data_IF_177413399923
#
_entry.id   IF_177413399923
#
_cell.length_a   1.000
_cell.length_b   1.000
_cell.length_c   1.000
_cell.angle_alpha   90.00
_cell.angle_beta   90.00
_cell.angle_gamma   90.00
#
_symmetry.space_group_name_H-M   'P 1'
#
loop_
_entity.id
_entity.type
_entity.pdbx_description
1 polymer ?
#
# COMPACT_ATOMS: atom_id res chain seq x y z
N UNK A 1 4.17 -8.48 -8.20
CA UNK A 1 2.82 -7.35 -7.47
C UNK A 1 3.21 -5.85 -7.82
N UNK A 2 2.06 -5.59 -8.62
CA UNK A 2 1.99 -4.04 -8.41
C UNK A 2 2.01 -3.25 -6.68
N UNK A 3 2.68 -2.63 -6.01
CA UNK A 3 2.48 -1.98 -4.79
C UNK A 3 1.54 -0.69 -4.58
N UNK A 4 1.44 -0.35 -6.04
CA UNK A 4 1.29 1.29 -6.03
C UNK A 4 -0.48 1.15 -6.09
N UNK A 5 -0.96 -0.61 -6.62
CA UNK A 5 -1.70 -0.53 -7.60
C UNK A 5 -3.03 -1.29 -6.03
N UNK A 6 -4.10 -1.12 -6.19
CA UNK A 6 -5.42 -1.90 -5.15
C UNK A 6 -5.12 -3.44 -5.63
N UNK A 7 -5.34 -3.75 -4.85
CA UNK A 7 -5.27 -5.65 -5.10
C UNK A 7 -3.77 -5.77 -5.55
N UNK A 8 -3.15 -5.16 -5.66
CA UNK A 8 -1.44 -5.61 -6.15
C UNK A 8 -1.51 -5.46 -8.04
N UNK A 9 -2.91 -4.81 -8.68
CA UNK A 9 -2.72 -5.53 -9.92
C UNK A 9 -3.74 -6.50 -10.40
N UNK A 10 -4.16 -7.17 -9.20
CA UNK A 10 -4.67 -8.36 -9.35
C UNK A 10 -5.96 -8.33 -9.99
N UNK A 11 -6.94 -7.09 -9.27
CA UNK A 11 -8.23 -6.84 -10.07
C UNK A 11 -8.29 -5.85 -10.48
N UNK A 12 -8.29 -5.42 -11.67
CA UNK A 12 -8.23 -4.17 -12.80
C UNK A 12 -9.24 -3.56 -13.20
N UNK A 13 -8.90 -2.45 -13.91
CA UNK A 13 -10.29 -1.71 -13.99
C UNK A 13 -11.18 -1.39 -13.46
N UNK A 14 -12.71 -0.82 -13.72
CA UNK A 14 -13.78 -0.20 -12.90
C UNK A 14 -13.89 -0.81 -11.68
N UNK A 15 -13.94 -2.00 -11.79
CA UNK A 15 -14.44 -3.12 -11.15
C UNK A 15 -13.24 -3.17 -9.65
N UNK A 16 -12.11 -3.07 -9.90
CA UNK A 16 -10.76 -2.94 -9.49
C UNK A 16 -10.94 -1.66 -8.56
N UNK A 17 -11.01 -0.47 -9.51
CA UNK A 17 -11.26 0.67 -8.31
C UNK A 17 -12.18 0.93 -7.52
N UNK A 18 -13.73 1.23 -8.10
CA UNK A 18 -14.54 0.73 -7.11
C UNK A 18 -15.09 0.44 -6.00
N UNK A 19 -14.53 -1.23 -5.92
CA UNK A 19 -14.05 -2.55 -4.63
C UNK A 19 -13.09 -1.26 -3.77
N UNK A 20 -12.32 -1.05 -4.74
CA UNK A 20 -10.83 -0.41 -3.65
C UNK A 20 -11.17 0.88 -2.95
N UNK A 21 -12.25 1.55 -3.51
CA UNK A 21 -12.37 3.21 -3.16
C UNK A 21 -13.51 2.78 -1.92
N UNK A 22 -14.67 1.87 -2.28
CA UNK A 22 -15.58 1.60 -1.16
C UNK A 22 -14.74 0.66 -0.16
N UNK A 23 -14.01 -0.13 -0.34
CA UNK A 23 -13.06 -0.46 1.05
C UNK A 23 -12.30 -0.18 2.02
N UNK A 24 -11.77 1.28 1.33
CA UNK A 24 -10.18 2.24 1.69
C UNK A 24 -11.18 2.79 2.63
N UNK A 25 -12.54 3.46 1.97
CA UNK A 25 -13.61 4.45 2.51
C UNK A 25 -14.20 4.37 3.60
N UNK A 26 -14.91 3.47 3.83
CA UNK A 26 -16.16 3.01 4.42
C UNK A 26 -16.88 3.58 4.25
N UNK A 27 -17.45 4.35 2.64
CA UNK A 27 -18.15 5.63 2.79
C UNK A 27 -19.34 4.86 2.10
N UNK A 28 -20.63 5.49 2.04
CA UNK A 28 -21.84 4.63 1.26
C UNK A 28 -22.28 5.36 -0.06
N UNK A 29 -21.47 5.91 -1.24
CA UNK A 29 -21.51 6.81 -2.14
C UNK A 29 -22.22 6.68 -3.04
N UNK A 30 -23.92 7.48 -4.04
CA UNK A 30 -23.87 7.23 -4.99
C UNK A 30 -22.86 6.37 -5.92
N UNK A 31 -23.45 6.11 -6.90
CA UNK A 31 -22.87 5.64 -8.09
C UNK A 31 -22.27 6.98 -8.84
N UNK A 32 -22.69 8.33 -9.07
CA UNK A 32 -22.21 9.25 -9.81
C UNK A 32 -20.94 10.00 -8.43
N UNK A 33 -21.30 9.72 -7.28
CA UNK A 33 -20.34 9.94 -6.22
C UNK A 33 -19.05 9.06 -6.42
N UNK A 34 -19.33 7.84 -6.85
CA UNK A 34 -18.52 6.99 -7.11
C UNK A 34 -17.20 7.42 -8.18
N UNK A 35 -17.97 7.61 -9.33
CA UNK A 35 -17.20 7.83 -10.55
C UNK A 35 -16.68 9.24 -10.26
N UNK A 36 -17.29 10.50 -9.48
CA UNK A 36 -16.70 11.63 -9.76
C UNK A 36 -15.29 11.54 -8.35
N UNK A 37 -15.49 10.23 -7.46
CA UNK A 37 -14.05 10.12 -6.79
C UNK A 37 -12.93 9.43 -7.06
N UNK A 38 -13.12 8.62 -8.23
CA UNK A 38 -12.16 8.00 -9.26
C UNK A 38 -11.87 8.73 -10.35
N UNK A 39 -11.92 10.49 -10.27
CA UNK A 39 -11.41 11.14 -11.08
C UNK A 39 -11.38 11.14 -12.44
N UNK A 40 -12.06 10.52 -12.93
CA UNK A 40 -12.50 9.89 -14.70
C UNK A 40 -11.64 9.30 -15.04
N UNK A 41 -10.89 8.24 -14.82
CA UNK A 41 -9.96 7.09 -15.49
C UNK A 41 -11.21 6.32 -15.67
N UNK A 42 -12.46 5.81 -15.19
CA UNK A 42 -13.16 5.06 -15.55
C UNK A 42 -14.66 6.08 -15.94
N UNK A 43 -15.09 5.39 -17.52
CA UNK A 43 -16.66 6.25 -17.64
C UNK A 43 -17.70 5.05 -16.67
N UNK A 44 -18.59 6.76 -16.25
CA UNK A 44 -20.21 6.42 -15.46
C UNK A 44 -20.73 4.93 -15.72
N UNK A 45 -20.93 4.51 -16.99
CA UNK A 45 -21.30 3.44 -17.28
C UNK A 45 -20.49 2.27 -16.76
N UNK A 46 -19.27 2.23 -17.09
CA UNK A 46 -18.19 1.63 -16.58
C UNK A 46 -18.05 0.98 -15.03
N UNK A 47 -18.48 2.25 -14.06
CA UNK A 47 -18.39 2.70 -12.82
C UNK A 47 -20.08 1.75 -12.43
N UNK A 48 -21.00 1.94 -13.31
CA UNK A 48 -22.22 1.49 -13.03
C UNK A 48 -22.63 -0.03 -13.35
N UNK A 49 -21.98 -0.34 -14.06
CA UNK A 49 -21.16 -1.82 -14.43
C UNK A 49 -20.72 -2.24 -13.24
N UNK A 50 -19.60 -2.15 -12.75
CA UNK A 50 -19.17 -2.83 -11.91
C UNK A 50 -19.63 -2.66 -10.41
N UNK A 51 -20.35 -1.35 -10.44
CA UNK A 51 -21.16 -1.53 -8.63
C UNK A 51 -22.63 -2.87 -9.18
N UNK A 52 -22.82 -2.83 -10.39
CA UNK A 52 -24.13 -4.23 -10.28
C UNK A 52 -23.45 -5.09 -9.89
N UNK A 53 -22.20 -5.98 -10.90
CA UNK A 53 -21.50 -6.88 -10.86
C UNK A 53 -21.42 -7.34 -9.33
N UNK A 54 -20.26 -5.90 -8.69
CA UNK A 54 -19.95 -6.04 -7.35
C UNK A 54 -21.42 -6.59 -6.20
N UNK A 55 -22.75 -6.25 -6.69
CA UNK A 55 -23.97 -6.03 -5.58
C UNK A 55 -24.54 -7.64 -5.56
N UNK A 56 -24.43 -8.12 -7.36
CA UNK A 56 -24.81 -9.57 -7.82
C UNK A 56 -23.94 -10.42 -7.03
N UNK A 57 -22.40 -10.41 -6.71
CA UNK A 57 -21.69 -11.28 -6.09
C UNK A 57 -21.54 -11.13 -4.42
N UNK A 58 -22.96 -9.56 -3.89
CA UNK A 58 -23.30 -9.75 -2.50
C UNK A 58 -22.11 -9.11 -1.68
N UNK A 59 -20.76 -8.54 -2.24
CA UNK A 59 -19.92 -8.00 -1.76
C UNK A 59 -20.25 -6.23 -1.64
N UNK A 60 -20.81 -6.18 -2.30
CA UNK A 60 -21.96 -4.77 -2.07
C UNK A 60 -22.74 -4.51 -1.79
N UNK A 61 -23.46 -4.26 -0.91
CA UNK A 61 -25.05 -3.85 -0.76
C UNK A 61 -25.45 -2.92 -1.99
N UNK A 62 -26.78 -2.65 -1.85
CA UNK A 62 -27.05 -1.48 -2.11
C UNK A 62 -28.62 -0.92 -1.60
N UNK A 63 -28.57 0.10 -1.34
CA UNK A 63 -29.81 0.82 -0.74
C UNK A 63 -30.52 1.93 -1.09
N UNK A 64 -31.44 2.22 -1.36
CA UNK A 64 -32.52 3.04 -1.57
C UNK A 64 -32.70 3.75 -0.76
N UNK A 65 -32.46 5.61 -0.96
CA UNK A 65 -32.51 6.73 -0.02
C UNK A 65 -32.86 7.87 -0.29
N UNK A 66 -34.27 7.97 -0.32
CA UNK A 66 -35.29 9.18 -1.33
C UNK A 66 -35.00 8.63 -2.89
N UNK A 67 -34.47 9.32 -3.66
CA UNK A 67 -34.43 8.86 -5.07
C UNK A 67 -33.54 8.64 -5.30
N UNK A 68 -32.36 8.16 -4.73
CA UNK A 68 -30.51 8.16 -4.64
C UNK A 68 -30.82 6.38 -3.95
N UNK A 69 -29.72 5.75 -5.38
CA UNK A 69 -28.81 4.79 -4.59
C UNK A 69 -28.36 4.70 -3.97
N UNK A 70 -27.72 4.21 -2.48
CA UNK A 70 -26.46 4.64 -2.35
C UNK A 70 -25.73 2.98 -2.24
N UNK A 71 -24.30 2.70 -1.79
CA UNK A 71 -24.06 1.61 -2.18
C UNK A 71 -22.58 1.18 -0.76
N UNK A 72 -22.69 0.53 -0.12
CA UNK A 72 -21.85 -0.13 0.73
C UNK A 72 -21.40 -1.63 0.63
N UNK A 73 -20.28 -1.60 1.50
CA UNK A 73 -19.56 -2.90 1.70
C UNK A 73 -20.77 -3.99 2.03
N UNK A 74 -20.49 -5.13 2.13
CA UNK A 74 -21.37 -6.26 2.81
C UNK A 74 -20.31 -6.75 4.20
N UNK A 75 -20.36 -6.05 4.95
CA UNK A 75 -19.17 -5.94 5.86
C UNK A 75 -19.47 -7.96 6.51
N UNK A 76 -20.42 -8.85 6.35
CA UNK A 76 -20.85 -9.90 6.95
C UNK A 76 -20.57 -11.11 5.30
N UNK A 77 -20.30 -10.11 4.36
CA UNK A 77 -19.85 -11.37 3.45
C UNK A 77 -18.23 -12.03 3.14
N UNK A 78 -18.51 -13.46 3.82
CA UNK A 78 -17.06 -14.12 4.02
C UNK A 78 -15.92 -13.23 3.13
N UNK A 79 -15.70 -13.03 1.72
CA UNK A 79 -14.55 -12.78 1.22
C UNK A 79 -14.30 -11.23 1.54
N UNK A 80 -14.66 -10.36 2.25
CA UNK A 80 -14.53 -9.06 3.10
C UNK A 80 -13.23 -8.79 3.54
N UNK A 81 -13.41 -9.47 4.87
CA UNK A 81 -11.95 -9.59 5.14
C UNK A 81 -10.32 -9.64 4.43
N UNK A 82 -10.40 -10.72 3.53
CA UNK A 82 -9.40 -11.27 3.16
C UNK A 82 -8.93 -9.93 1.44
N UNK A 83 -10.45 -8.96 1.10
CA UNK A 83 -10.27 -8.46 0.33
C UNK A 83 -9.88 -6.99 0.99
N UNK A 84 -10.14 -6.62 1.80
CA UNK A 84 -9.35 -5.39 2.63
C UNK A 84 -7.82 -6.10 2.84
N UNK A 85 -7.16 -6.88 3.09
CA UNK A 85 -6.17 -7.27 3.23
C UNK A 85 -5.09 -6.95 2.02
N UNK A 86 -6.27 -7.81 0.58
CA UNK A 86 -5.39 -7.29 -0.84
C UNK A 86 -5.45 -5.86 -1.00
N UNK A 87 -6.55 -5.42 -0.64
CA UNK A 87 -6.15 -3.58 -1.30
C UNK A 87 -5.57 -3.15 -0.79
N UNK A 88 -4.59 -3.46 0.07
CA UNK A 88 -3.58 -2.67 0.91
C UNK A 88 -2.09 -3.56 0.58
N UNK A 89 -1.29 -3.14 -0.33
CA UNK A 89 -0.26 -3.83 -0.55
C UNK A 89 0.72 -3.30 0.35
N UNK A 90 0.81 -2.33 0.63
CA UNK A 90 2.30 -2.12 1.70
C UNK A 90 2.44 -2.77 2.78
N UNK A 91 0.42 -2.79 3.13
CA UNK A 91 0.14 -3.37 4.91
C UNK A 91 0.84 -5.01 4.36
N UNK A 92 0.41 -5.57 3.39
CA UNK A 92 1.18 -7.43 3.03
C UNK A 92 2.40 -6.90 3.21
N UNK A 93 3.06 -6.23 2.51
CA UNK A 93 4.48 -6.21 2.67
C UNK A 93 5.05 -5.80 4.16
N UNK A 94 4.97 -5.02 4.80
CA UNK A 94 4.97 -4.78 6.20
C UNK A 94 4.56 -6.29 6.83
N UNK A 95 3.50 -7.09 6.61
CA UNK A 95 3.25 -7.97 7.21
C UNK A 95 4.08 -9.33 6.84
N UNK A 96 5.05 -9.08 6.01
CA UNK A 96 6.01 -10.33 5.78
C UNK A 96 7.32 -9.73 5.83
N UNK A 97 7.32 -8.26 6.72
CA UNK A 97 8.61 -8.09 6.58
C UNK A 97 8.89 -8.64 8.05
N UNK A 98 7.62 -7.97 8.66
CA UNK A 98 7.70 -8.17 10.55
C UNK A 98 7.58 -9.97 10.64
N UNK A 99 6.59 -10.71 9.97
CA UNK A 99 7.07 -12.33 9.80
C UNK A 99 8.73 -13.01 10.05
N UNK A 100 9.66 -11.93 9.30
CA UNK A 100 10.80 -12.71 8.80
C UNK A 100 12.25 -11.96 9.42
N UNK A 101 11.71 -10.95 10.05
CA UNK A 101 13.01 -10.04 11.02
C UNK A 101 12.92 -9.94 12.17
N UNK A 102 13.91 -9.66 13.04
CA UNK A 102 13.77 -8.84 14.94
C UNK A 102 12.94 -7.51 14.56
N UNK A 103 12.31 -7.16 14.59
CA UNK A 103 11.59 -5.70 14.66
C UNK A 103 12.39 -5.40 15.85
N UNK A 104 12.97 -5.86 16.71
CA UNK A 104 13.30 -5.43 17.72
C UNK A 104 14.74 -4.72 17.67
N UNK A 105 15.78 -5.76 16.53
CA UNK A 105 16.87 -5.39 16.00
C UNK A 105 17.05 -4.00 15.27
N UNK A 106 15.93 -3.81 15.02
CA UNK A 106 16.00 -2.75 13.64
C UNK A 106 15.05 -1.17 14.20
N UNK A 107 15.86 0.25 13.95
CA UNK A 107 15.22 1.13 14.67
C UNK A 107 13.87 1.27 13.36
N UNK A 108 14.08 1.30 12.34
CA UNK A 108 13.45 1.28 11.31
C UNK A 108 13.53 0.31 9.78
N UNK A 109 12.49 0.46 9.36
CA UNK A 109 12.81 -0.13 7.93
C UNK A 109 11.46 0.67 7.02
N UNK A 110 12.10 1.40 6.18
CA UNK A 110 11.42 2.10 5.39
C UNK A 110 11.62 2.01 3.89
N UNK A 111 10.02 1.68 3.47
CA UNK A 111 9.76 1.53 1.85
C UNK A 111 10.40 2.82 1.11
N UNK A 112 11.05 2.99 -0.07
CA UNK A 112 11.38 4.22 -0.96
C UNK A 112 11.72 4.02 -2.70
N UNK A 113 11.60 5.00 -2.92
CA UNK A 113 11.95 5.09 -4.71
C UNK A 113 10.63 4.98 -5.72
N UNK A 114 10.90 3.81 -6.26
CA UNK A 114 9.33 4.48 -7.28
C UNK A 114 8.18 3.83 -6.62
N UNK A 115 8.19 2.74 -5.81
CA UNK A 115 6.91 1.61 -5.51
C UNK A 115 6.66 3.01 -4.18
N UNK A 116 7.42 3.38 -3.64
CA UNK A 116 6.84 4.71 -2.06
C UNK A 116 5.79 5.95 -2.73
N UNK A 117 6.42 6.28 -4.20
CA UNK A 117 5.92 7.66 -5.30
C UNK A 117 5.01 7.38 -5.73
N UNK A 118 4.49 6.44 -5.93
CA UNK A 118 3.25 5.98 -6.70
C UNK A 118 3.88 5.60 -8.19
N UNK A 119 5.22 5.60 -8.40
CA UNK A 119 5.32 5.80 -9.79
C UNK A 119 6.01 4.25 -10.41
N UNK A 120 5.75 3.16 -9.46
CA UNK A 120 6.41 1.82 -9.71
C UNK A 120 5.38 1.06 -10.66
N UNK A 121 5.73 0.41 -11.50
CA UNK A 121 4.82 -0.74 -12.45
C UNK A 121 4.85 -2.02 -11.81
N UNK A 122 4.38 -3.26 -12.98
CA UNK A 122 4.46 -4.60 -11.81
C UNK A 122 6.02 -5.00 -11.88
N UNK A 123 6.95 -4.75 -12.38
CA UNK A 123 8.13 -5.19 -12.47
C UNK A 123 9.06 -4.62 -11.84
N UNK A 124 8.59 -3.27 -11.32
CA UNK A 124 9.80 -2.15 -10.44
C UNK A 124 9.91 -3.58 -8.88
N UNK A 125 11.57 -2.84 -8.40
CA UNK A 125 12.04 -3.33 -7.59
C UNK A 125 11.41 -2.46 -6.66
N UNK A 126 11.19 -3.74 -5.17
CA UNK A 126 10.69 -3.38 -4.02
C UNK A 126 12.12 -2.44 -3.27
N UNK A 127 12.09 -1.27 -3.27
CA UNK A 127 13.77 -0.57 -1.92
C UNK A 127 13.33 -0.24 -0.83
N UNK A 128 14.11 -0.99 0.11
CA UNK A 128 13.84 -1.09 1.44
C UNK A 128 15.44 -0.17 2.22
N UNK A 129 15.35 0.40 2.95
CA UNK A 129 16.35 1.10 3.59
C UNK A 129 15.97 0.53 5.25
N UNK A 130 17.05 -0.40 5.84
CA UNK A 130 16.69 -0.29 7.33
C UNK A 130 17.95 0.20 8.48
N UNK A 131 17.40 1.04 9.18
CA UNK A 131 18.22 1.36 9.84
C UNK A 131 18.25 0.60 11.51
N UNK A 132 19.36 0.41 11.66
CA UNK A 132 19.94 -0.65 13.03
C UNK A 132 21.14 -0.65 13.33
N UNK A 133 21.15 -1.81 14.32
CA UNK A 133 22.84 -2.03 14.67
C UNK A 133 23.91 -2.64 13.75
N UNK A 134 25.00 -2.07 13.79
CA UNK A 134 25.88 -2.79 12.89
C UNK A 134 25.68 -3.79 12.51
N UNK A 135 25.73 -5.07 13.68
CA UNK A 135 25.99 -6.40 13.50
C UNK A 135 24.52 -6.89 13.03
N UNK A 136 23.40 -5.66 12.34
CA UNK A 136 22.84 -6.68 11.55
C UNK A 136 23.06 -6.64 10.61
N UNK A 137 23.21 -8.19 9.37
CA UNK A 137 23.69 -8.55 8.67
C UNK A 137 22.12 -9.31 7.96
N UNK A 138 21.08 -9.15 7.98
CA UNK A 138 20.08 -10.50 7.98
C UNK A 138 19.08 -9.84 6.36
N UNK A 139 20.06 -8.48 5.73
CA UNK A 139 19.68 -8.25 4.17
C UNK A 139 19.61 -8.39 3.33
N UNK A 140 20.10 -9.97 2.74
CA UNK A 140 20.31 -10.49 1.66
C UNK A 140 18.90 -11.60 2.24
N UNK A 141 18.83 -11.93 3.47
CA UNK A 141 17.54 -13.19 4.03
C UNK A 141 16.16 -12.04 3.58
N UNK A 142 15.99 -10.80 4.24
CA UNK A 142 14.50 -10.05 3.98
C UNK A 142 14.67 -10.00 2.84
N UNK A 143 15.41 -9.80 1.58
CA UNK A 143 15.17 -9.19 0.38
C UNK A 143 14.77 -10.60 -0.39
N UNK A 144 15.31 -11.83 0.08
CA UNK A 144 14.62 -13.31 -0.70
C UNK A 144 12.73 -13.16 0.11
N UNK A 145 13.03 -13.07 1.61
CA UNK A 145 11.88 -13.22 1.89
C UNK A 145 10.51 -12.15 1.21
N UNK A 146 10.99 -10.96 0.80
CA UNK A 146 10.43 -9.97 0.46
C UNK A 146 9.94 -10.55 -1.18
N UNK A 147 11.10 -10.57 -1.97
CA UNK A 147 10.79 -11.56 -3.18
C UNK A 147 9.87 -12.94 -3.43
N UNK A 148 10.02 -13.27 -2.17
CA UNK A 148 9.54 -14.74 -2.08
C UNK A 148 7.44 -14.52 -1.78
N UNK A 149 7.50 -13.17 -1.08
CA UNK A 149 5.80 -13.10 -0.57
C UNK A 149 5.34 -12.07 -2.00
N UNK A 150 5.95 -11.26 -1.96
CA UNK A 150 5.55 -10.11 -2.93
C UNK A 150 6.01 -10.29 -4.81
N UNK A 151 7.00 -11.36 -4.82
CA UNK A 151 7.15 -11.57 -6.50
C UNK A 151 8.08 -10.82 -7.20
N UNK A 152 8.12 -9.41 -6.18
CA UNK A 152 9.10 -8.53 -7.03
C UNK A 152 10.33 -8.77 -6.68
N UNK A 153 11.79 -8.60 -7.42
CA UNK A 153 12.90 -8.29 -7.18
C UNK A 153 13.31 -6.97 -5.70
N UNK A 154 13.65 -7.21 -4.38
CA UNK A 154 14.15 -6.33 -3.40
C UNK A 154 15.15 -5.68 -3.29
N UNK A 155 15.72 -4.64 -3.31
CA UNK A 155 17.03 -4.25 -3.04
C UNK A 155 16.95 -3.58 -1.70
N UNK A 156 18.43 -3.83 -0.54
CA UNK A 156 17.71 -3.38 0.34
C UNK A 156 19.34 -2.82 1.34
N UNK A 157 18.78 -1.62 1.44
CA UNK A 157 20.34 -0.44 1.87
C UNK A 157 20.39 -0.37 3.41
N UNK A 158 21.08 -0.83 3.90
CA UNK A 158 21.73 -1.20 5.64
C UNK A 158 22.08 0.40 5.96
N UNK A 159 22.12 1.15 7.07
CA UNK A 159 22.92 2.06 7.54
C UNK A 159 22.95 1.93 9.34
N UNK A 160 23.51 2.29 9.58
CA UNK A 160 23.47 2.41 11.37
C UNK A 160 23.32 3.84 11.29
N UNK A 161 22.34 4.08 12.60
CA UNK A 161 21.75 5.38 13.09
C UNK A 161 22.84 7.01 12.62
N UNK A 162 24.39 6.70 12.57
CA UNK A 162 25.15 7.03 12.58
C UNK A 162 25.57 7.55 11.36
N UNK A 163 25.84 6.51 10.30
CA UNK A 163 25.89 6.27 9.20
C UNK A 163 24.52 7.13 8.05
N UNK A 164 23.39 6.61 8.90
CA UNK A 164 22.22 7.54 8.01
C UNK A 164 22.28 9.33 8.08
N UNK A 165 22.72 9.62 9.25
CA UNK A 165 22.42 11.41 10.62
C UNK A 165 24.05 11.76 9.43
N UNK A 166 25.27 10.99 9.10
CA UNK A 166 26.21 11.41 8.51
C UNK A 166 25.83 11.53 7.09
N UNK A 167 24.55 10.46 6.32
CA UNK A 167 24.70 10.74 5.00
C UNK A 167 23.46 11.72 4.34
N UNK A 168 22.32 11.56 5.67
CA UNK A 168 22.06 13.38 5.65
C UNK A 168 22.75 14.73 5.39
N UNK A 169 23.84 14.74 6.59
CA UNK A 169 24.52 15.88 6.52
C UNK A 169 25.19 16.00 5.19
N UNK A 170 25.99 15.01 4.74
CA UNK A 170 26.34 15.38 2.91
C UNK A 170 25.31 15.52 2.39
N UNK A 171 23.98 15.65 2.27
CA UNK A 171 22.80 15.53 1.42
C UNK A 171 22.58 14.34 0.03
N UNK A 172 23.37 13.18 0.63
CA UNK A 172 23.20 12.37 -0.46
C UNK A 172 21.94 12.02 -1.02
N UNK A 173 21.43 12.32 -2.57
CA UNK A 173 20.54 12.02 -2.64
C UNK A 173 19.66 10.63 -2.78
N UNK A 174 19.76 9.59 -2.03
CA UNK A 174 19.32 8.46 -1.39
C UNK A 174 18.56 8.72 -0.75
N UNK A 175 19.41 9.31 0.67
CA UNK A 175 18.75 9.51 1.52
C UNK A 175 17.81 11.14 1.77
N UNK A 176 17.92 11.77 0.93
CA UNK A 176 16.60 12.86 0.58
C UNK A 176 15.54 12.27 -0.21
N UNK A 177 15.74 11.41 -0.81
CA UNK A 177 14.77 10.48 -1.46
C UNK A 177 13.79 9.88 -0.16
N UNK A 178 14.24 9.13 0.68
CA UNK A 178 14.11 8.83 2.13
C UNK A 178 13.27 9.37 2.57
N UNK A 179 13.53 10.68 2.98
CA UNK A 179 13.01 11.41 4.09
C UNK A 179 12.25 12.17 3.45
N UNK A 180 12.18 12.65 1.96
CA UNK A 180 10.88 13.04 1.50
C UNK A 180 9.43 12.14 0.95
N UNK A 181 9.81 11.27 0.79
CA UNK A 181 8.89 10.47 0.24
C UNK A 181 8.41 8.92 0.69
N UNK A 182 9.49 8.87 1.36
CA UNK A 182 9.81 7.09 2.73
C UNK A 182 8.64 6.72 3.35
N UNK A 183 8.16 5.76 2.62
CA UNK A 183 6.91 5.31 4.03
C UNK A 183 7.78 3.94 4.87
N UNK A 184 7.46 4.73 6.36
CA UNK A 184 7.74 3.86 7.17
C UNK A 184 6.94 2.80 7.32
N UNK A 185 7.72 1.35 7.38
CA UNK A 185 7.03 0.20 7.57
C UNK A 185 7.13 -0.58 9.04
N UNK A 186 8.03 -0.16 9.57
CA UNK A 186 8.65 -0.48 11.05
C UNK A 186 9.25 0.10 11.76
N UNK A 187 8.88 0.78 13.11
CA UNK A 187 9.28 1.91 13.61
C UNK A 187 8.91 3.15 12.81
N UNK A 188 10.48 4.36 12.93
CA UNK A 188 9.71 5.26 12.29
C UNK A 188 10.68 6.04 11.36
N UNK A 189 10.55 6.70 10.64
CA UNK A 189 11.30 7.81 9.95
C UNK A 189 12.23 8.59 10.47
N UNK A 190 13.48 8.35 11.03
CA UNK A 190 14.18 9.63 11.37
C UNK A 190 14.27 10.87 10.85
N UNK A 191 14.33 12.28 11.97
CA UNK A 191 14.40 13.39 11.32
C UNK A 191 12.63 13.97 11.17
N UNK A 192 11.65 13.08 10.97
CA UNK A 192 10.15 13.52 10.57
C UNK A 192 9.76 13.97 11.64
N UNK A 193 9.56 14.84 12.23
CA UNK A 193 8.21 14.86 13.37
C UNK A 193 7.19 14.35 13.34
N UNK A 194 7.12 13.99 14.61
CA UNK A 194 4.81 13.12 14.11
C UNK A 194 4.27 14.30 13.27
N UNK A 195 3.62 13.62 12.50
CA UNK A 195 2.45 14.09 12.28
C UNK A 195 1.11 14.28 12.84
N UNK A 196 0.96 15.66 14.07
CA UNK A 196 0.15 15.68 15.05
C UNK A 196 -1.41 15.69 14.15
N UNK A 197 -2.32 14.81 13.86
CA UNK A 197 -3.22 14.28 13.38
C UNK A 197 -4.93 15.32 13.71
#
# INVERSE_FOLDING_TARGET
MNVDEPFGGLITGARGAVLALLLRTGAHPTGRRVHSLLDGDHSLWSVQQALRALVELGIVEQTTVGPSIIYSINEDHATVPSLRRLVDPVGMLTEVIEAHIDTTAVDAVILFGSTATGAASADSDIDLAVIGSSDWDESGRLAQHVHAGMGNPCDVLVFTPEEFDAAVRRGEPVVRDILRDGIPLVGALPHREPRVG
#
